data_IF_508123650907
#
_entry.id   IF_508123650907
#
_cell.length_a   1.000
_cell.length_b   1.000
_cell.length_c   1.000
_cell.angle_alpha   90.00
_cell.angle_beta   90.00
_cell.angle_gamma   90.00
#
_symmetry.space_group_name_H-M   'P 1'
#
loop_
_entity.id
_entity.type
_entity.pdbx_description
1 polymer ?
#
# COMPACT_ATOMS: atom_id res chain seq x y z
N UNK A 1 -46.67 81.68 -62.80
CA UNK A 1 -45.87 81.46 -63.59
C UNK A 1 -44.89 80.32 -63.56
N UNK A 2 -44.85 79.52 -64.56
CA UNK A 2 -45.27 78.49 -64.80
C UNK A 2 -44.25 77.31 -63.88
N UNK A 3 -44.70 75.48 -64.23
CA UNK A 3 -43.87 75.01 -64.60
C UNK A 3 -42.13 74.38 -63.59
N UNK A 4 -42.73 73.22 -63.47
CA UNK A 4 -42.31 71.96 -64.30
C UNK A 4 -42.13 70.84 -63.55
N UNK A 5 -43.12 69.57 -63.59
CA UNK A 5 -43.08 68.28 -63.31
C UNK A 5 -41.55 67.23 -63.79
N UNK A 6 -41.19 66.72 -62.96
CA UNK A 6 -40.35 65.51 -63.54
C UNK A 6 -40.50 64.31 -62.50
N UNK A 7 -41.18 63.48 -62.93
CA UNK A 7 -41.23 62.34 -62.33
C UNK A 7 -39.88 61.42 -62.16
N UNK A 8 -39.89 60.40 -61.35
CA UNK A 8 -38.24 59.76 -61.62
C UNK A 8 -39.00 58.50 -60.74
N UNK A 9 -38.68 57.34 -61.52
CA UNK A 9 -38.98 55.84 -60.81
C UNK A 9 -38.41 55.29 -59.79
N UNK A 10 -38.96 55.10 -58.43
CA UNK A 10 -38.06 54.13 -57.59
C UNK A 10 -37.39 52.87 -58.19
N UNK A 11 -36.54 52.84 -57.88
CA UNK A 11 -35.94 51.96 -57.46
C UNK A 11 -36.16 51.23 -55.92
N UNK A 12 -36.91 50.15 -55.81
CA UNK A 12 -36.92 49.65 -54.79
C UNK A 12 -35.69 48.38 -54.33
N UNK A 13 -34.74 48.77 -53.84
CA UNK A 13 -33.59 48.03 -53.02
C UNK A 13 -34.08 47.35 -52.29
N UNK A 14 -34.32 45.67 -52.63
CA UNK A 14 -34.62 45.08 -51.35
C UNK A 14 -33.58 44.99 -50.70
N UNK A 15 -33.75 44.83 -49.17
CA UNK A 15 -32.77 44.44 -48.18
C UNK A 15 -31.97 43.58 -48.06
N UNK A 16 -30.48 43.89 -48.21
CA UNK A 16 -29.58 42.37 -48.22
C UNK A 16 -29.51 41.59 -47.00
N UNK A 17 -30.69 41.80 -45.40
CA UNK A 17 -31.27 41.39 -44.81
C UNK A 17 -31.54 39.81 -44.56
N UNK A 18 -32.16 39.37 -45.83
CA UNK A 18 -32.88 38.22 -45.71
C UNK A 18 -31.94 36.98 -46.39
N UNK A 19 -30.32 37.31 -46.50
CA UNK A 19 -29.73 35.95 -46.97
C UNK A 19 -28.62 35.53 -45.65
N UNK A 20 -28.94 36.47 -44.30
CA UNK A 20 -28.25 35.49 -42.97
C UNK A 20 -28.80 34.78 -42.29
N UNK A 21 -30.18 35.18 -42.26
CA UNK A 21 -31.10 33.88 -41.68
C UNK A 21 -30.63 32.92 -42.15
N UNK A 22 -30.44 32.22 -43.35
CA UNK A 22 -30.06 30.67 -42.98
C UNK A 22 -29.11 30.15 -42.61
N UNK A 23 -28.18 31.52 -42.84
CA UNK A 23 -26.71 30.43 -41.89
C UNK A 23 -26.84 30.61 -40.28
N UNK A 24 -27.37 31.56 -40.11
CA UNK A 24 -27.45 31.56 -38.69
C UNK A 24 -28.00 30.55 -37.96
N UNK A 25 -29.54 29.67 -38.70
CA UNK A 25 -30.65 28.74 -38.47
C UNK A 25 -29.58 27.56 -38.84
N UNK A 26 -28.30 27.29 -39.23
CA UNK A 26 -27.54 26.37 -39.87
C UNK A 26 -26.48 26.25 -38.71
N UNK A 27 -25.30 27.24 -38.55
CA UNK A 27 -24.67 27.35 -37.21
C UNK A 27 -25.34 26.99 -35.94
N UNK A 28 -26.18 27.76 -35.82
CA UNK A 28 -26.82 27.39 -34.39
C UNK A 28 -26.73 25.81 -33.37
N UNK A 29 -27.70 24.26 -34.32
CA UNK A 29 -26.80 23.03 -34.35
C UNK A 29 -25.97 22.97 -34.34
N UNK A 30 -25.05 23.14 -35.31
CA UNK A 30 -23.41 22.66 -35.24
C UNK A 30 -23.00 23.37 -34.06
N UNK A 31 -22.79 24.16 -33.23
CA UNK A 31 -22.31 24.70 -31.79
C UNK A 31 -22.88 23.88 -30.75
N UNK A 32 -24.15 23.63 -30.93
CA UNK A 32 -25.05 22.62 -30.03
C UNK A 32 -24.53 21.26 -30.02
N UNK A 33 -23.69 20.68 -30.99
CA UNK A 33 -23.15 19.59 -31.27
C UNK A 33 -22.25 19.37 -30.99
N UNK A 34 -21.11 20.41 -30.78
CA UNK A 34 -19.99 20.22 -30.28
C UNK A 34 -19.36 20.78 -28.66
N UNK A 35 -20.46 20.84 -28.10
CA UNK A 35 -21.13 20.16 -26.63
C UNK A 35 -21.02 19.28 -26.53
N UNK A 36 -20.54 18.37 -27.13
CA UNK A 36 -19.93 17.18 -26.53
C UNK A 36 -19.09 16.90 -25.24
N UNK A 37 -19.48 16.99 -24.44
CA UNK A 37 -19.02 16.97 -23.18
C UNK A 37 -17.80 15.76 -23.19
N UNK A 38 -16.79 16.36 -23.46
CA UNK A 38 -15.28 15.33 -23.17
C UNK A 38 -15.35 14.75 -21.56
N UNK A 39 -15.71 14.15 -21.60
CA UNK A 39 -15.84 12.94 -20.13
C UNK A 39 -14.18 13.22 -19.78
N UNK A 40 -13.50 13.56 -19.10
CA UNK A 40 -12.47 13.68 -18.58
C UNK A 40 -12.14 12.38 -18.32
N UNK A 41 -11.28 11.57 -18.88
CA UNK A 41 -10.68 10.20 -18.58
C UNK A 41 -10.51 9.98 -17.20
N UNK A 42 -11.03 9.33 -16.39
CA UNK A 42 -10.69 9.25 -15.22
C UNK A 42 -9.39 8.58 -14.79
N UNK A 43 -8.57 9.35 -14.13
CA UNK A 43 -7.11 9.04 -13.70
C UNK A 43 -7.13 7.18 -13.01
N UNK A 44 -6.32 6.79 -13.63
CA UNK A 44 -6.11 5.12 -12.74
C UNK A 44 -5.26 5.41 -11.17
N UNK A 45 -5.76 5.04 -10.80
CA UNK A 45 -5.21 4.85 -9.26
C UNK A 45 -4.73 3.52 -8.58
N UNK A 46 -4.27 3.52 -7.95
CA UNK A 46 -3.55 2.54 -6.85
C UNK A 46 -4.01 2.97 -5.33
N UNK A 47 -5.02 2.00 -4.38
CA UNK A 47 -4.76 2.68 -2.98
C UNK A 47 -3.95 1.46 -2.36
N UNK A 48 -3.22 1.88 -1.35
CA UNK A 48 -2.33 1.38 -0.22
C UNK A 48 -3.04 1.33 0.72
N UNK A 49 -3.18 0.10 1.57
CA UNK A 49 -3.42 0.41 3.22
C UNK A 49 -3.21 -0.53 3.99
N UNK A 50 -2.08 0.60 5.04
CA UNK A 50 -1.36 -0.21 5.89
C UNK A 50 -1.83 -1.34 6.65
N UNK A 51 -1.15 -2.21 7.36
CA UNK A 51 -1.54 -2.80 8.77
C UNK A 51 -1.36 -2.34 9.74
N UNK A 52 -2.86 -2.34 10.76
CA UNK A 52 -2.57 -1.54 11.69
C UNK A 52 -2.78 -2.32 12.91
N UNK A 53 -1.80 -2.63 13.89
CA UNK A 53 -1.69 -3.06 15.28
C UNK A 53 -2.07 -2.26 16.68
N UNK A 54 -3.25 -2.99 17.28
CA UNK A 54 -3.54 -2.40 18.50
C UNK A 54 -4.27 -3.50 19.64
N UNK A 55 -4.74 -2.62 20.31
CA UNK A 55 -5.58 -3.92 21.52
C UNK A 55 -6.65 -3.01 20.90
N UNK A 56 -8.04 -4.39 21.97
CA UNK A 56 -9.08 -4.39 22.31
C UNK A 56 -9.28 -2.80 23.10
N UNK A 57 -9.98 -2.00 22.82
CA UNK A 57 -10.21 -0.88 23.39
C UNK A 57 -9.39 0.28 23.26
N UNK A 58 -8.03 0.33 22.52
CA UNK A 58 -7.53 1.41 22.63
C UNK A 58 -7.82 1.98 21.46
N UNK A 59 -7.65 2.86 20.80
CA UNK A 59 -7.79 3.73 19.71
C UNK A 59 -5.81 3.46 19.06
N UNK A 60 -6.59 3.81 17.99
CA UNK A 60 -5.20 3.36 16.73
C UNK A 60 -5.43 4.20 15.41
N UNK A 61 -4.91 4.52 14.68
CA UNK A 61 -4.42 5.29 13.59
C UNK A 61 -4.83 4.26 12.33
N UNK A 62 -5.67 4.31 11.63
CA UNK A 62 -5.47 3.49 10.54
C UNK A 62 -5.06 4.59 9.29
N UNK A 63 -4.24 4.07 8.19
CA UNK A 63 -3.72 4.95 6.92
C UNK A 63 -4.12 3.88 5.77
N UNK A 64 -4.35 5.04 4.59
CA UNK A 64 -4.66 4.91 3.34
C UNK A 64 -3.74 5.49 2.80
N UNK A 65 -3.04 5.47 1.50
CA UNK A 65 -2.80 6.18 0.59
C UNK A 65 -3.35 5.92 -0.92
N UNK A 66 -3.57 6.75 -1.17
CA UNK A 66 -4.01 7.02 -2.78
C UNK A 66 -3.10 7.42 -3.70
N UNK A 67 -2.63 7.01 -4.46
CA UNK A 67 -1.93 7.67 -5.46
C UNK A 67 -2.09 6.89 -6.96
N UNK A 68 -1.81 8.12 -8.08
CA UNK A 68 -1.69 7.92 -9.47
C UNK A 68 -1.15 6.51 -9.64
N UNK A 69 -1.85 5.57 -10.58
CA UNK A 69 -1.37 4.14 -10.86
C UNK A 69 -0.21 4.77 -12.09
N UNK A 70 1.32 4.77 -12.04
CA UNK A 70 2.22 5.09 -12.93
C UNK A 70 3.10 4.14 -13.24
N UNK A 71 4.25 4.04 -14.49
CA UNK A 71 5.14 3.66 -14.27
C UNK A 71 6.43 4.21 -13.36
N UNK A 72 6.96 5.43 -13.13
CA UNK A 72 8.66 5.80 -12.77
C UNK A 72 7.50 6.70 -10.99
N UNK A 73 6.23 7.12 -10.46
CA UNK A 73 6.06 7.48 -9.71
C UNK A 73 4.93 7.23 -9.21
N UNK A 74 4.65 7.50 -8.14
CA UNK A 74 3.08 7.12 -7.10
C UNK A 74 2.79 8.96 -6.59
N UNK A 75 2.32 9.16 -7.65
CA UNK A 75 1.83 11.05 -7.02
C UNK A 75 0.87 10.91 -6.52
N UNK A 76 0.91 11.03 -5.13
CA UNK A 76 -0.62 11.28 -4.06
C UNK A 76 -1.67 12.02 -4.94
N UNK A 77 -2.74 11.24 -4.64
CA UNK A 77 -3.99 11.88 -5.11
C UNK A 77 -4.66 12.58 -4.20
N UNK A 78 -4.63 13.58 -3.76
CA UNK A 78 -5.31 14.70 -2.64
C UNK A 78 -6.82 15.45 -3.05
N UNK A 79 -7.53 15.13 -1.88
CA UNK A 79 -8.84 15.49 -1.96
C UNK A 79 -10.50 14.76 -1.87
N UNK A 80 -9.38 13.73 -2.42
CA UNK A 80 -10.28 12.42 -2.51
C UNK A 80 -10.85 11.79 -1.62
N UNK A 81 -12.13 11.73 -1.24
CA UNK A 81 -13.03 10.71 -0.08
C UNK A 81 -12.51 9.22 -0.20
N UNK A 82 -11.87 8.72 0.70
CA UNK A 82 -12.14 7.28 1.37
C UNK A 82 -12.98 7.05 2.31
N UNK A 83 -13.60 5.93 2.34
CA UNK A 83 -14.46 5.41 3.05
C UNK A 83 -13.43 4.15 3.85
N UNK A 84 -13.56 3.96 4.76
CA UNK A 84 -12.79 3.04 5.77
C UNK A 84 -13.68 1.81 6.20
N UNK A 85 -14.14 0.34 6.18
CA UNK A 85 -14.46 -0.56 6.66
C UNK A 85 -13.92 -1.77 7.45
N UNK A 86 -14.54 -1.92 8.18
CA UNK A 86 -13.46 -3.19 9.25
C UNK A 86 -14.59 -4.05 9.45
N UNK A 87 -14.19 -4.86 9.21
CA UNK A 87 -15.25 -6.57 9.23
C UNK A 87 -16.01 -6.21 8.58
N UNK A 88 -15.80 -5.23 7.04
CA UNK A 88 -17.32 -5.14 6.22
C UNK A 88 -18.04 -4.17 6.25
N UNK A 89 -18.08 -3.55 7.77
CA UNK A 89 -18.76 -2.29 8.09
C UNK A 89 -17.96 -0.98 8.17
N UNK A 90 -18.68 -0.21 7.62
CA UNK A 90 -18.17 1.33 7.27
C UNK A 90 -18.15 1.77 8.96
N UNK A 91 -16.88 2.44 9.41
CA UNK A 91 -16.23 2.87 10.68
C UNK A 91 -16.48 4.74 10.34
N UNK A 92 -16.44 5.08 9.14
CA UNK A 92 -15.48 6.27 9.12
C UNK A 92 -15.12 6.77 7.65
N UNK A 93 -15.42 8.41 7.40
CA UNK A 93 -15.33 8.41 5.91
C UNK A 93 -13.65 9.56 6.05
N UNK A 94 -12.78 9.92 5.35
CA UNK A 94 -11.79 10.84 5.94
C UNK A 94 -11.18 11.55 3.51
N UNK A 95 -10.97 12.79 3.94
CA UNK A 95 -10.42 13.01 2.77
C UNK A 95 -8.77 13.38 2.60
N UNK A 96 -8.21 12.59 1.62
CA UNK A 96 -6.33 12.64 1.35
C UNK A 96 -5.99 13.85 1.42
N UNK A 97 -5.23 13.70 1.89
CA UNK A 97 -4.18 15.06 1.92
C UNK A 97 -3.46 15.14 0.14
N UNK A 98 -2.40 16.61 0.58
CA UNK A 98 -1.83 16.71 -1.00
C UNK A 98 -1.22 15.57 -1.54
N UNK A 99 -0.90 14.50 -0.32
CA UNK A 99 0.39 13.26 -0.36
C UNK A 99 -0.76 11.91 -1.08
N UNK A 100 -1.61 12.28 -1.20
CA UNK A 100 -2.68 10.94 -0.97
C UNK A 100 -3.19 10.20 0.42
N UNK A 101 -2.37 10.80 1.08
CA UNK A 101 -2.99 9.87 2.46
C UNK A 101 -4.07 10.55 3.39
N UNK A 102 -4.94 9.37 4.03
CA UNK A 102 -6.14 9.47 4.50
C UNK A 102 -5.87 8.79 5.71
N UNK A 103 -5.93 9.51 6.94
CA UNK A 103 -6.14 8.96 8.41
C UNK A 103 -7.14 9.19 9.14
N UNK A 104 -7.56 7.71 9.30
CA UNK A 104 -8.66 7.84 10.55
C UNK A 104 -8.51 7.10 12.39
N UNK A 105 -8.95 7.22 12.72
CA UNK A 105 -8.94 7.31 14.76
C UNK A 105 -9.55 5.54 14.62
N UNK A 106 -9.68 5.16 15.00
CA UNK A 106 -10.71 3.49 15.15
C UNK A 106 -10.25 2.82 16.56
N UNK A 107 -11.03 2.76 17.37
CA UNK A 107 -11.18 2.02 18.49
C UNK A 107 -11.79 0.86 18.65
N UNK A 108 -11.09 -0.58 18.12
CA UNK A 108 -11.55 -2.04 18.35
C UNK A 108 -11.95 -2.29 19.25
N UNK A 109 -13.47 -2.95 19.28
CA UNK A 109 -13.93 -3.66 20.66
C UNK A 109 -13.81 -5.32 20.60
N UNK A 110 -13.65 -5.74 19.81
CA UNK A 110 -13.38 -7.11 19.21
C UNK A 110 -11.64 -7.19 19.19
N UNK A 111 -11.35 -8.67 19.77
CA UNK A 111 -9.81 -9.08 19.31
C UNK A 111 -9.81 -9.72 18.06
N UNK A 112 -8.36 -9.88 17.34
CA UNK A 112 -8.55 -10.78 16.27
C UNK A 112 -8.21 -10.29 15.18
N UNK A 113 -8.15 -10.46 13.98
CA UNK A 113 -7.57 -10.05 12.59
C UNK A 113 -8.74 -9.65 12.05
N UNK A 114 -9.04 -8.06 11.78
CA UNK A 114 -10.46 -7.95 11.48
C UNK A 114 -9.63 -7.36 10.02
N UNK A 115 -10.72 -7.53 9.24
CA UNK A 115 -10.39 -7.13 7.47
C UNK A 115 -10.75 -5.68 7.54
N UNK A 116 -9.64 -4.64 7.14
CA UNK A 116 -9.48 -3.26 7.53
C UNK A 116 -9.69 -3.48 5.55
N UNK A 117 -11.28 -2.75 4.47
CA UNK A 117 -11.22 -2.41 3.34
C UNK A 117 -11.02 -0.57 3.74
N UNK A 118 -10.62 -0.09 2.06
CA UNK A 118 -10.64 1.24 1.89
C UNK A 118 -11.27 1.53 0.79
N UNK A 119 -12.47 1.88 0.61
CA UNK A 119 -12.68 2.47 -0.45
C UNK A 119 -12.74 4.12 -0.91
N UNK A 120 -12.30 4.13 -2.51
CA UNK A 120 -12.34 5.74 -3.14
C UNK A 120 -14.21 5.94 -3.12
N UNK A 121 -14.71 6.98 -2.16
CA UNK A 121 -15.49 7.28 -2.41
C UNK A 121 -15.99 7.93 -3.91
N UNK A 122 -17.16 7.75 -4.95
CA UNK A 122 -17.10 7.51 -6.21
C UNK A 122 -16.98 9.47 -6.64
N UNK A 123 -15.52 9.49 -7.31
CA UNK A 123 -14.66 10.76 -7.73
C UNK A 123 -14.88 10.73 -9.16
N UNK A 124 -15.17 12.16 -9.87
CA UNK A 124 -15.51 12.50 -10.99
C UNK A 124 -14.00 12.65 -11.87
N UNK A 125 -12.76 12.64 -10.74
CA UNK A 125 -11.39 12.50 -11.67
C UNK A 125 -11.22 11.51 -11.18
N UNK A 126 -11.34 10.17 -10.43
CA UNK A 126 -10.21 8.86 -10.28
C UNK A 126 -11.32 7.83 -10.54
N UNK A 127 -10.94 6.88 -11.27
CA UNK A 127 -11.85 5.77 -11.48
C UNK A 127 -11.63 4.96 -9.84
N UNK A 128 -12.93 3.62 -9.82
CA UNK A 128 -13.18 3.44 -8.64
C UNK A 128 -11.63 2.65 -8.44
N UNK A 129 -11.35 2.10 -6.84
CA UNK A 129 -10.54 1.49 -6.55
C UNK A 129 -10.94 1.06 -5.12
N UNK A 130 -9.80 -0.27 -4.76
CA UNK A 130 -10.47 -0.54 -3.89
C UNK A 130 -9.07 -0.97 -3.08
N UNK A 131 -8.45 -0.73 -1.41
CA UNK A 131 -7.29 -1.41 -1.07
C UNK A 131 -7.93 -2.35 0.56
N UNK A 132 -6.91 -3.23 0.56
CA UNK A 132 -7.33 -4.50 1.51
C UNK A 132 -5.97 -4.11 2.13
N UNK A 133 -6.20 -4.35 3.72
CA UNK A 133 -5.12 -4.59 4.82
C UNK A 133 -6.07 -4.80 5.99
N UNK A 134 -5.36 -5.23 7.45
CA UNK A 134 -5.67 -5.75 8.40
C UNK A 134 -5.28 -4.90 9.34
N UNK A 135 -6.53 -5.16 10.50
CA UNK A 135 -6.48 -4.74 11.95
C UNK A 135 -6.63 -5.61 12.54
N UNK A 136 -5.11 -5.78 13.26
CA UNK A 136 -4.62 -6.65 14.27
C UNK A 136 -4.99 -5.85 15.54
N UNK A 137 -6.10 -6.53 16.30
CA UNK A 137 -7.03 -6.40 17.66
C UNK A 137 -5.97 -7.34 18.82
N UNK A 138 -5.23 -7.20 19.18
CA UNK A 138 -4.21 -8.43 19.80
C UNK A 138 -4.28 -8.17 21.14
N UNK A 139 -4.74 -9.27 21.97
CA UNK A 139 -4.07 -9.13 23.33
C UNK A 139 -2.67 -9.11 23.52
N UNK A 140 -2.21 -8.79 25.32
CA UNK A 140 -1.02 -9.23 25.34
C UNK A 140 -0.47 -10.06 25.63
N UNK A 141 -1.59 -11.07 26.09
CA UNK A 141 -0.77 -11.96 26.61
C UNK A 141 0.06 -12.87 26.12
N UNK A 142 -0.16 -13.20 24.54
CA UNK A 142 0.64 -13.82 23.57
C UNK A 142 1.80 -12.96 23.16
N UNK A 143 3.27 -13.16 23.87
CA UNK A 143 4.06 -13.29 23.21
C UNK A 143 4.84 -12.30 21.83
N UNK A 144 5.20 -11.45 21.06
CA UNK A 144 5.21 -11.13 19.66
C UNK A 144 6.37 -11.54 19.40
N UNK A 145 6.65 -12.25 18.29
CA UNK A 145 7.96 -12.94 17.89
C UNK A 145 8.39 -11.38 16.41
N UNK A 146 9.21 -11.16 16.27
CA UNK A 146 9.62 -10.38 15.16
C UNK A 146 10.39 -11.15 14.05
N UNK A 147 9.70 -11.16 12.58
CA UNK A 147 10.38 -11.51 11.74
C UNK A 147 11.21 -11.25 10.23
N UNK A 148 12.54 -11.07 10.56
CA UNK A 148 12.76 -10.68 9.27
C UNK A 148 12.15 -11.38 7.92
N UNK A 149 11.25 -10.41 7.10
CA UNK A 149 11.54 -10.98 6.29
C UNK A 149 12.09 -11.81 4.78
N UNK A 150 13.42 -11.16 4.92
CA UNK A 150 14.32 -12.00 4.25
C UNK A 150 14.68 -13.62 4.35
N UNK A 151 14.40 -13.64 6.31
CA UNK A 151 14.30 -14.86 6.66
C UNK A 151 13.49 -16.18 6.34
N UNK A 152 12.75 -15.83 5.79
CA UNK A 152 11.23 -16.57 4.89
C UNK A 152 11.94 -16.79 3.51
N UNK A 153 12.41 -16.41 2.64
CA UNK A 153 12.90 -16.47 1.49
C UNK A 153 14.33 -17.38 1.01
N UNK A 154 14.56 -18.27 0.29
CA UNK A 154 15.54 -19.01 -0.19
C UNK A 154 16.42 -17.94 -0.34
N UNK A 155 17.86 -18.68 0.00
CA UNK A 155 19.58 -17.71 -0.98
C UNK A 155 19.12 -17.78 -2.14
N UNK A 156 18.91 -17.19 -3.02
CA UNK A 156 19.10 -17.17 -4.32
C UNK A 156 19.97 -16.60 -4.29
N UNK A 157 21.22 -17.86 -4.72
CA UNK A 157 22.46 -17.04 -5.58
C UNK A 157 21.92 -17.07 -6.32
N UNK A 158 22.03 -15.48 -7.06
CA UNK A 158 21.69 -14.82 -8.43
C UNK A 158 22.87 -15.34 -9.63
N UNK A 159 22.39 -16.01 -10.25
CA UNK A 159 23.19 -17.02 -11.15
C UNK A 159 23.74 -15.46 -11.62
N UNK A 160 25.18 -15.16 -12.18
CA UNK A 160 25.58 -14.58 -12.65
C UNK A 160 25.51 -14.34 -14.50
N UNK A 161 24.53 -14.45 -14.66
CA UNK A 161 23.88 -14.63 -15.93
C UNK A 161 24.09 -13.35 -16.59
N UNK A 162 24.51 -13.34 -17.67
CA UNK A 162 24.85 -11.90 -18.62
C UNK A 162 23.09 -12.04 -18.98
N UNK A 163 21.94 -11.07 -18.41
CA UNK A 163 20.56 -10.70 -18.29
C UNK A 163 20.37 -9.96 -19.93
N UNK A 164 19.92 -11.02 -20.33
CA UNK A 164 19.32 -10.76 -21.80
C UNK A 164 19.02 -8.81 -21.70
N UNK A 165 18.83 -8.37 -22.59
CA UNK A 165 18.34 -6.93 -22.61
C UNK A 165 16.59 -7.30 -22.65
N UNK A 166 16.44 -6.28 -21.46
CA UNK A 166 15.13 -6.13 -21.26
C UNK A 166 14.34 -5.75 -21.98
N UNK A 167 13.33 -6.62 -22.35
CA UNK A 167 11.94 -5.65 -23.03
C UNK A 167 11.27 -4.81 -21.82
N UNK A 168 11.43 -3.41 -22.64
CA UNK A 168 10.71 -2.71 -21.69
C UNK A 168 9.20 -2.86 -21.05
N UNK A 169 9.26 -3.03 -20.01
CA UNK A 169 7.94 -3.45 -19.34
C UNK A 169 7.22 -4.31 -18.25
N UNK A 170 8.32 -5.38 -18.37
CA UNK A 170 7.63 -6.43 -17.56
C UNK A 170 8.17 -6.13 -15.41
N UNK A 171 7.51 -5.69 -14.78
CA UNK A 171 8.38 -5.52 -13.48
C UNK A 171 9.03 -6.56 -13.28
N UNK A 172 10.55 -6.49 -12.53
CA UNK A 172 11.35 -7.76 -12.81
C UNK A 172 10.53 -8.22 -10.76
N UNK A 173 9.33 -8.75 -11.13
CA UNK A 173 9.28 -9.95 -9.54
C UNK A 173 10.37 -11.33 -9.75
N UNK A 174 11.56 -10.54 -9.20
CA UNK A 174 12.45 -11.99 -8.65
C UNK A 174 11.35 -12.92 -8.15
N UNK A 175 11.04 -14.15 -8.91
CA UNK A 175 10.36 -15.14 -8.21
C UNK A 175 10.65 -15.21 -6.66
N UNK A 176 10.26 -15.09 -5.68
CA UNK A 176 10.70 -15.02 -3.95
C UNK A 176 9.90 -16.32 -3.77
N UNK A 177 11.19 -17.64 -3.96
CA UNK A 177 10.71 -18.81 -3.68
C UNK A 177 10.60 -18.99 -2.00
N UNK A 178 10.04 -19.34 -1.58
CA UNK A 178 9.78 -19.56 0.11
C UNK A 178 10.94 -20.12 0.36
N UNK A 179 11.25 -19.92 1.85
CA UNK A 179 12.57 -20.88 2.29
C UNK A 179 11.54 -22.30 3.03
N UNK A 180 12.60 -23.34 2.91
CA UNK A 180 12.05 -24.53 3.13
C UNK A 180 11.77 -24.85 4.41
N UNK A 181 10.42 -25.44 4.51
CA UNK A 181 9.90 -25.50 6.12
C UNK A 181 9.51 -24.40 6.44
N UNK A 182 9.62 -23.06 6.19
CA UNK A 182 9.72 -21.83 7.04
C UNK A 182 8.22 -21.82 7.23
N UNK A 183 6.79 -21.69 6.52
CA UNK A 183 5.92 -21.19 6.49
C UNK A 183 5.59 -22.58 7.58
N UNK A 184 5.43 -23.95 7.61
CA UNK A 184 4.82 -24.91 8.70
C UNK A 184 5.72 -24.56 10.03
N UNK A 185 7.00 -24.51 10.03
CA UNK A 185 7.70 -23.99 11.20
C UNK A 185 6.81 -22.77 11.82
N UNK A 186 7.22 -21.86 11.19
CA UNK A 186 6.53 -20.25 11.94
C UNK A 186 5.31 -20.74 12.16
N UNK A 187 4.06 -21.42 11.73
CA UNK A 187 2.76 -21.50 12.08
C UNK A 187 2.64 -22.49 13.22
N UNK A 188 3.27 -23.44 13.08
CA UNK A 188 3.49 -23.92 14.53
C UNK A 188 4.20 -22.67 15.88
N UNK A 189 5.19 -22.31 15.57
CA UNK A 189 5.30 -21.19 16.54
C UNK A 189 3.68 -20.35 16.62
N UNK A 190 3.66 -19.74 15.66
CA UNK A 190 1.93 -18.64 15.80
C UNK A 190 0.50 -19.43 16.56
N UNK A 191 0.87 -21.24 16.13
CA UNK A 191 -0.52 -21.59 16.58
C UNK A 191 -0.73 -21.54 18.10
N UNK A 192 0.87 -22.18 18.53
CA UNK A 192 0.99 -22.36 20.22
C UNK A 192 1.12 -21.58 21.12
N UNK A 193 2.60 -20.11 20.45
CA UNK A 193 3.37 -19.40 21.58
C UNK A 193 2.88 -18.09 21.37
N UNK A 194 3.36 -17.40 19.62
CA UNK A 194 3.43 -16.57 19.28
C UNK A 194 2.57 -15.62 18.56
N UNK A 195 2.15 -14.64 18.67
CA UNK A 195 1.80 -13.23 17.59
C UNK A 195 3.36 -12.96 16.60
N UNK A 196 2.94 -13.16 15.20
CA UNK A 196 3.92 -12.63 13.86
C UNK A 196 3.92 -11.70 14.00
N UNK A 197 4.71 -10.71 13.93
CA UNK A 197 4.83 -9.56 13.05
C UNK A 197 5.87 -9.53 12.31
N UNK A 198 6.03 -9.29 10.82
CA UNK A 198 6.95 -8.94 9.83
C UNK A 198 7.36 -7.99 9.72
N UNK A 199 8.81 -8.23 9.60
CA UNK A 199 9.70 -6.72 9.56
C UNK A 199 10.45 -6.88 8.24
N UNK A 200 10.18 -5.65 7.28
CA UNK A 200 10.67 -5.81 6.33
C UNK A 200 11.35 -4.41 6.05
N UNK A 201 12.99 -4.00 5.21
CA UNK A 201 13.32 -3.28 4.61
C UNK A 201 12.08 -2.12 3.62
N UNK A 202 12.27 -1.53 3.82
CA UNK A 202 11.37 -0.52 2.56
C UNK A 202 12.65 -0.32 1.48
N UNK A 203 12.21 -0.19 0.22
CA UNK A 203 12.86 -0.77 -0.74
C UNK A 203 12.21 0.03 -2.19
N UNK A 204 11.95 1.61 -1.04
CA UNK A 204 11.11 2.73 -2.17
C UNK A 204 9.78 2.49 -2.93
N UNK A 205 9.43 1.41 -3.01
CA UNK A 205 8.11 1.17 -3.20
C UNK A 205 7.42 0.54 -2.35
N UNK A 206 5.88 0.55 -2.91
CA UNK A 206 4.85 0.20 -1.60
C UNK A 206 4.47 -0.92 -2.09
N UNK A 207 5.29 -2.20 -1.57
CA UNK A 207 5.05 -3.28 -2.16
C UNK A 207 4.71 -4.56 -0.91
N UNK A 208 3.54 -3.37 -0.21
CA UNK A 208 3.25 -4.02 1.03
C UNK A 208 1.92 -5.15 0.96
N UNK A 209 1.17 -4.78 -0.50
CA UNK A 209 0.09 -5.80 -0.55
C UNK A 209 0.94 -7.33 -1.39
N UNK A 210 1.62 -6.69 -2.27
CA UNK A 210 2.64 -7.88 -3.50
C UNK A 210 3.19 -8.58 -1.85
N UNK A 211 3.56 -8.67 -0.53
CA UNK A 211 3.94 -9.24 -0.01
C UNK A 211 3.15 -10.04 1.03
N UNK A 212 2.08 -9.25 1.55
CA UNK A 212 0.99 -9.50 2.04
C UNK A 212 0.32 -11.28 1.10
N UNK A 213 -0.09 -11.03 -0.22
CA UNK A 213 -0.24 -11.85 -1.08
C UNK A 213 0.69 -12.62 -1.04
N UNK A 214 2.03 -12.82 -1.54
CA UNK A 214 2.88 -13.76 -1.00
C UNK A 214 2.60 -14.68 0.59
N UNK A 215 3.02 -14.08 1.14
CA UNK A 215 2.80 -14.64 2.44
C UNK A 215 1.35 -15.50 2.27
N UNK A 216 0.33 -14.79 2.02
CA UNK A 216 -1.17 -16.05 2.14
C UNK A 216 -1.06 -17.02 0.84
N UNK A 217 -0.12 -16.64 -0.39
CA UNK A 217 -0.20 -17.64 -1.17
C UNK A 217 0.72 -19.01 -0.81
N UNK A 218 1.72 -18.38 -0.17
CA UNK A 218 2.96 -19.30 0.73
C UNK A 218 2.55 -20.07 2.14
N UNK A 219 0.75 -19.98 2.69
CA UNK A 219 0.23 -20.44 3.30
C UNK A 219 1.00 -19.85 5.08
N UNK A 220 1.89 -18.51 4.66
CA UNK A 220 2.55 -18.28 6.23
C UNK A 220 1.75 -17.31 7.84
N UNK A 221 1.30 -17.65 8.86
CA UNK A 221 0.60 -16.99 9.59
C UNK A 221 0.03 -15.75 8.97
N UNK A 222 -1.01 -15.12 9.64
CA UNK A 222 -1.23 -13.54 9.32
C UNK A 222 -0.27 -12.63 10.46
N UNK A 223 0.24 -11.85 10.00
CA UNK A 223 0.69 -10.63 10.97
C UNK A 223 0.76 -9.79 9.97
N UNK A 224 0.82 -8.51 10.89
CA UNK A 224 1.11 -6.84 10.69
C UNK A 224 3.06 -6.91 9.61
N UNK A 225 2.43 -6.35 8.74
CA UNK A 225 4.00 -6.17 7.84
C UNK A 225 4.09 -4.39 8.27
N UNK A 226 5.44 -4.59 8.77
CA UNK A 226 6.07 -3.44 9.19
C UNK A 226 7.71 -2.82 8.54
N UNK A 227 7.05 -2.05 7.58
CA UNK A 227 8.28 -1.57 7.04
C UNK A 227 9.38 -0.45 7.64
N UNK A 228 10.51 -0.35 7.54
CA UNK A 228 11.85 0.13 8.15
C UNK A 228 12.66 0.40 7.26
N UNK A 229 13.10 1.38 7.34
CA UNK A 229 14.41 1.57 6.86
C UNK A 229 15.42 1.11 6.63
N UNK A 230 16.49 1.24 5.90
CA UNK A 230 17.49 0.45 5.83
C UNK A 230 18.62 0.47 6.89
N UNK A 231 18.31 0.93 8.38
CA UNK A 231 19.12 1.24 8.85
C UNK A 231 18.65 0.69 10.51
N UNK A 232 19.94 0.14 10.90
CA UNK A 232 19.81 -0.77 12.35
C UNK A 232 19.16 0.72 12.92
N UNK A 233 18.88 1.82 13.57
CA UNK A 233 18.22 2.28 13.98
C UNK A 233 16.71 2.68 13.74
N UNK A 234 16.24 2.46 12.97
CA UNK A 234 15.37 2.06 12.54
C UNK A 234 14.47 1.22 12.94
N UNK A 235 15.24 -0.13 13.10
CA UNK A 235 14.70 -1.44 13.53
C UNK A 235 14.45 -1.01 14.96
N UNK A 236 15.78 -0.79 15.90
CA UNK A 236 15.51 0.00 17.20
C UNK A 236 14.65 0.81 17.80
N UNK A 237 14.45 1.76 17.08
CA UNK A 237 13.19 2.78 17.15
C UNK A 237 11.52 2.02 16.94
N UNK A 238 11.49 1.21 15.99
CA UNK A 238 10.49 0.53 16.05
C UNK A 238 9.96 -0.56 17.18
N UNK A 239 11.21 -0.86 17.51
CA UNK A 239 10.72 -1.92 18.92
C UNK A 239 10.58 -0.73 20.12
N UNK A 240 11.24 0.06 20.14
CA UNK A 240 11.03 1.05 21.13
C UNK A 240 9.65 1.89 20.88
N UNK A 241 8.97 2.03 19.66
CA UNK A 241 7.81 2.49 19.46
C UNK A 241 7.01 1.29 19.85
N UNK A 242 7.43 0.06 19.78
CA UNK A 242 6.00 -1.08 20.05
C UNK A 242 6.12 -1.37 21.80
N UNK A 243 7.37 -0.75 21.90
CA UNK A 243 6.97 -0.87 23.33
C UNK A 243 6.57 0.39 24.13
N UNK A 244 6.43 1.87 24.16
CA UNK A 244 5.59 2.51 24.00
C UNK A 244 4.36 2.79 23.72
N UNK A 245 3.63 1.85 23.13
CA UNK A 245 2.42 1.51 22.69
C UNK A 245 2.18 0.40 23.37
N UNK A 246 2.63 0.04 24.27
CA UNK A 246 2.35 -1.04 25.64
C UNK A 246 2.59 -2.49 24.95
N UNK A 247 3.51 -2.58 24.04
CA UNK A 247 3.72 -3.92 23.56
C UNK A 247 5.28 -4.73 24.36
N UNK A 248 5.27 -4.68 25.28
CA UNK A 248 6.02 -4.82 26.01
C UNK A 248 6.57 -6.38 26.11
N UNK A 249 5.75 -7.40 25.63
CA UNK A 249 5.44 -8.86 25.25
C UNK A 249 6.44 -9.13 23.81
N UNK A 250 7.34 -8.41 23.51
CA UNK A 250 7.82 -8.41 22.37
C UNK A 250 8.93 -8.89 22.80
N UNK A 251 9.69 -10.59 22.34
CA UNK A 251 10.19 -11.60 23.35
C UNK A 251 11.19 -11.84 22.33
N UNK A 252 11.49 -12.20 20.91
CA UNK A 252 12.07 -12.95 20.31
C UNK A 252 12.05 -12.26 18.45
N UNK A 253 13.06 -12.83 17.60
CA UNK A 253 13.13 -12.20 16.54
C UNK A 253 14.14 -13.69 15.76
N UNK A 254 13.39 -14.22 14.60
CA UNK A 254 13.88 -15.17 13.63
C UNK A 254 13.87 -13.94 12.32
N UNK A 255 15.78 -13.89 12.05
CA UNK A 255 16.19 -13.12 11.18
C UNK A 255 17.09 -14.16 10.33
N UNK A 256 17.71 -13.50 9.37
CA UNK A 256 18.70 -13.83 7.98
C UNK A 256 20.37 -12.32 8.69
N UNK A 257 20.18 -11.38 8.59
CA UNK A 257 20.80 -10.39 8.95
C UNK A 257 21.54 -10.42 10.06
N UNK A 258 23.16 -10.16 9.73
CA UNK A 258 23.86 -9.69 11.22
C UNK A 258 23.22 -8.63 12.06
N UNK A 259 23.02 -7.54 11.04
CA UNK A 259 22.50 -6.33 11.67
C UNK A 259 21.03 -6.24 12.18
N UNK A 260 19.87 -7.41 11.79
CA UNK A 260 18.99 -7.78 12.74
C UNK A 260 19.08 -8.27 13.74
N UNK A 261 20.27 -9.10 13.92
CA UNK A 261 20.93 -10.22 15.14
C UNK A 261 21.07 -8.97 16.52
N UNK A 262 22.10 -8.02 15.68
CA UNK A 262 22.69 -6.87 16.68
C UNK A 262 21.64 -6.26 17.44
N UNK A 263 20.88 -5.56 16.54
CA UNK A 263 19.98 -4.51 17.09
C UNK A 263 18.95 -6.01 18.04
N UNK A 264 18.46 -6.42 17.93
CA UNK A 264 17.98 -7.77 18.64
C UNK A 264 18.69 -7.50 20.08
N UNK A 265 19.98 -8.27 20.53
CA UNK A 265 20.79 -8.62 20.90
C UNK A 265 20.94 -7.23 21.98
N UNK A 266 20.99 -6.12 21.51
CA UNK A 266 21.13 -4.62 22.18
C UNK A 266 19.97 -4.48 22.81
N UNK A 267 18.20 -4.50 22.10
CA UNK A 267 17.39 -4.69 22.89
C UNK A 267 16.90 -5.60 23.66
N UNK A 268 17.86 -6.77 23.89
CA UNK A 268 17.84 -7.73 25.09
C UNK A 268 16.50 -8.52 25.16
N UNK A 269 16.56 -8.78 23.23
CA UNK A 269 15.75 -9.77 23.02
C UNK A 269 16.73 -11.43 22.67
N UNK A 270 15.46 -12.44 22.51
CA UNK A 270 16.24 -13.80 22.15
C UNK A 270 16.11 -13.44 20.32
N UNK A 271 17.42 -14.31 19.75
CA UNK A 271 17.10 -13.86 18.66
C UNK A 271 17.63 -15.17 17.56
N UNK A 272 17.39 -15.98 16.96
CA UNK A 272 17.60 -16.79 15.99
C UNK A 272 18.10 -16.74 14.68
N UNK A 273 19.24 -16.83 14.11
CA UNK A 273 19.29 -16.67 12.40
C UNK A 273 19.94 -17.66 11.76
N UNK A 274 18.43 -17.54 10.99
CA UNK A 274 18.42 -18.84 9.84
C UNK A 274 19.40 -18.73 8.63
N UNK A 275 20.79 -19.01 8.66
CA UNK A 275 21.59 -19.02 8.03
C UNK A 275 22.63 -19.78 8.13
N UNK A 276 23.46 -20.70 6.27
CA UNK A 276 24.77 -21.46 7.04
C UNK A 276 25.86 -20.83 7.08
N UNK A 277 25.84 -19.26 6.01
CA UNK A 277 27.23 -18.46 6.16
C UNK A 277 27.70 -17.85 6.83
N UNK A 278 27.28 -17.45 7.83
CA UNK A 278 27.06 -16.31 8.94
C UNK A 278 27.92 -17.08 9.94
N UNK A 279 28.24 -17.82 10.40
CA UNK A 279 28.53 -18.02 11.97
C UNK A 279 29.48 -17.61 12.40
N UNK A 280 30.57 -17.21 11.94
CA UNK A 280 31.49 -16.37 12.38
C UNK A 280 31.10 -14.57 13.01
N UNK A 281 30.48 -14.54 12.84
CA UNK A 281 30.27 -12.93 12.44
C UNK A 281 29.75 -11.95 13.51
N UNK A 282 28.68 -13.26 14.11
CA UNK A 282 27.17 -12.92 15.06
C UNK A 282 27.18 -12.59 16.33
N UNK A 283 26.57 -12.04 16.54
CA UNK A 283 26.79 -11.55 18.00
C UNK A 283 26.55 -12.72 19.12
N UNK A 284 27.28 -12.74 20.14
CA UNK A 284 27.65 -14.21 20.89
C UNK A 284 26.23 -14.69 21.44
N UNK A 285 25.29 -13.68 22.15
CA UNK A 285 23.89 -14.54 22.13
C UNK A 285 23.34 -14.25 21.31
N UNK A 286 23.47 -14.24 19.84
CA UNK A 286 22.56 -14.72 18.78
C UNK A 286 22.96 -16.27 18.84
N UNK A 287 21.45 -17.30 18.52
CA UNK A 287 21.16 -18.31 18.33
C UNK A 287 21.67 -18.96 16.70
N UNK A 288 22.50 -19.87 16.01
CA UNK A 288 22.15 -19.88 14.80
C UNK A 288 21.76 -21.42 14.49
N UNK A 289 20.69 -21.38 13.32
CA UNK A 289 19.84 -22.21 12.72
C UNK A 289 20.42 -22.27 11.66
N UNK A 290 20.82 -23.61 11.23
CA UNK A 290 20.69 -23.79 10.14
C UNK A 290 19.60 -23.98 8.73
N UNK A 291 18.57 -24.69 9.51
CA UNK A 291 17.12 -24.45 8.54
C UNK A 291 15.82 -24.19 9.41
N UNK A 292 14.90 -23.69 9.27
CA UNK A 292 13.70 -23.38 9.75
C UNK A 292 13.63 -24.71 10.79
N UNK A 293 13.95 -26.19 10.19
CA UNK A 293 13.42 -27.15 11.32
C UNK A 293 14.34 -27.20 12.53
N UNK A 294 15.49 -26.62 12.67
CA UNK A 294 16.30 -26.32 13.38
C UNK A 294 15.48 -25.27 14.81
N UNK A 295 14.53 -24.67 14.44
CA UNK A 295 14.36 -23.47 15.03
C UNK A 295 13.47 -24.19 16.47
N UNK A 296 12.79 -25.06 16.15
CA UNK A 296 12.63 -25.75 17.43
C UNK A 296 13.18 -26.32 18.50
N UNK A 297 14.83 -26.29 18.44
CA UNK A 297 15.82 -26.72 19.18
C UNK A 297 16.28 -25.21 19.64
N UNK A 298 15.99 -24.25 19.37
CA UNK A 298 16.49 -22.66 19.77
C UNK A 298 15.48 -22.36 20.93
N UNK A 299 15.88 -21.56 21.40
CA UNK A 299 15.27 -20.65 22.80
C UNK A 299 14.36 -19.44 22.16
N UNK A 300 13.35 -19.46 22.17
CA UNK A 300 13.11 -18.26 21.37
C UNK A 300 11.71 -17.50 22.71
#
# INVERSE_FOLDING_TARGET
>A
MPCFLMWNAGGRSLPRFALLVPYVVVLLPILLVLSVASAAEKVTAKLFVADALTRPDRSVKLEARLVQAGLFAHAGLGGEQLDFLVGGKKVGTVLTGGDGRGFLEYTPRMRGNLSLTVRLVESPRVSSVEGIGTLFSWERRRPILLVEVTSLMEDTKIPIVPLPPLSAGQPFALPWTPALDAAEELKRLTDFYFNVLYVRKHSGTDDSEDLRQWLHKHRFPPGPIVAIQSSEEALATMIEGLRTDGWDNVKAGIGRTRAFADVLVAQRLDVVIVSESERGQLPKKAQVAKSWKEIRKKRL
#
